data_IF_482391570391
#
_entry.id   IF_482391570391
#
_cell.length_a   1.000
_cell.length_b   1.000
_cell.length_c   1.000
_cell.angle_alpha   90.00
_cell.angle_beta   90.00
_cell.angle_gamma   90.00
#
_symmetry.space_group_name_H-M   'P 1'
#
loop_
_entity.id
_entity.type
_entity.pdbx_description
1 polymer ?
#
# COMPACT_ATOMS: atom_id res chain seq x y z
N UNK A 1 15.72 12.37 -14.75
CA UNK A 1 15.76 11.08 -13.60
C UNK A 1 15.25 11.10 -12.18
N UNK A 2 14.02 10.24 -11.83
CA UNK A 2 13.76 9.93 -10.83
C UNK A 2 13.49 8.57 -10.15
N UNK A 3 14.22 8.60 -8.99
CA UNK A 3 14.37 7.02 -8.17
C UNK A 3 13.26 7.06 -7.12
N UNK A 4 11.95 6.34 -6.86
CA UNK A 4 11.41 6.45 -6.17
C UNK A 4 11.51 5.27 -4.80
N UNK A 5 11.27 5.40 -3.56
CA UNK A 5 11.73 4.48 -2.83
C UNK A 5 11.00 4.29 -1.70
N UNK A 6 10.63 2.73 -1.60
CA UNK A 6 9.47 2.67 -0.86
C UNK A 6 9.64 2.01 0.23
N UNK A 7 9.30 2.15 1.68
CA UNK A 7 9.80 2.16 2.87
C UNK A 7 9.17 0.91 3.51
N UNK A 8 9.48 0.27 4.39
CA UNK A 8 9.05 -1.02 5.26
C UNK A 8 8.58 -0.58 6.57
N UNK A 9 8.14 -1.75 7.53
CA UNK A 9 8.11 -1.99 8.44
C UNK A 9 8.38 -0.63 9.31
N UNK A 10 7.19 -0.21 10.47
CA UNK A 10 7.68 1.26 10.98
C UNK A 10 6.88 2.63 10.23
N UNK A 11 6.66 2.53 9.12
CA UNK A 11 6.22 3.82 8.57
C UNK A 11 4.28 3.78 8.77
N UNK A 12 3.96 2.97 9.55
CA UNK A 12 2.51 3.14 9.57
C UNK A 12 2.15 4.06 10.34
N UNK A 13 1.17 4.66 10.27
CA UNK A 13 0.12 5.42 10.62
C UNK A 13 -0.88 5.93 10.94
N UNK A 14 -2.02 6.06 11.85
CA UNK A 14 -3.16 5.95 11.88
C UNK A 14 -3.75 7.08 10.97
N UNK A 15 -4.86 6.85 10.55
CA UNK A 15 -5.24 7.68 9.08
C UNK A 15 -4.74 7.36 7.76
N UNK A 16 -4.05 6.64 8.01
CA UNK A 16 -3.30 6.67 6.54
C UNK A 16 -3.93 5.88 5.03
N UNK A 17 -4.04 6.65 3.99
CA UNK A 17 -4.46 6.33 2.87
C UNK A 17 -6.25 6.62 2.84
N UNK A 18 -6.53 7.27 4.10
CA UNK A 18 -8.06 7.68 3.95
C UNK A 18 -7.95 9.01 3.03
N UNK A 19 -7.67 9.53 3.06
CA UNK A 19 -7.62 10.99 2.26
C UNK A 19 -7.25 10.45 0.66
N UNK A 20 -6.34 9.54 0.19
CA UNK A 20 -6.26 9.11 -1.18
C UNK A 20 -7.38 8.26 -1.47
N UNK A 21 -7.87 7.23 -0.14
CA UNK A 21 -10.05 6.68 -0.88
C UNK A 21 -10.82 7.97 -0.99
N UNK A 22 -11.01 8.83 -0.17
CA UNK A 22 -12.04 9.83 -0.65
C UNK A 22 -11.34 10.39 -1.95
N UNK A 23 -10.44 10.70 -2.22
CA UNK A 23 -10.09 11.78 -3.55
C UNK A 23 -10.20 11.03 -4.66
N UNK A 24 -10.10 9.45 -4.65
CA UNK A 24 -9.66 8.81 -5.85
C UNK A 24 -10.22 7.23 -6.18
N UNK A 25 -11.13 7.29 -7.32
CA UNK A 25 -12.05 6.19 -7.24
C UNK A 25 -10.76 4.80 -7.71
N UNK A 26 -9.91 4.90 -8.49
CA UNK A 26 -8.56 3.90 -8.53
C UNK A 26 -7.98 3.75 -6.85
N UNK A 27 -7.92 4.64 -6.02
CA UNK A 27 -7.84 4.18 -4.77
C UNK A 27 -9.27 3.14 -4.35
N UNK A 28 -10.06 4.05 -4.21
CA UNK A 28 -11.43 3.05 -3.66
C UNK A 28 -11.23 1.64 -4.19
N UNK A 29 -11.34 1.25 -5.44
CA UNK A 29 -11.45 0.19 -5.73
C UNK A 29 -10.71 -0.91 -5.65
N UNK A 30 -9.46 -0.26 -5.46
CA UNK A 30 -7.90 -1.36 -4.97
C UNK A 30 -8.25 -1.34 -3.23
N UNK A 31 -8.14 -0.58 -2.51
CA UNK A 31 -9.27 -1.13 -1.26
C UNK A 31 -9.75 -1.32 -0.90
N UNK A 32 -11.02 -1.76 -1.83
CA UNK A 32 -12.11 -2.82 -1.86
C UNK A 32 -11.73 -3.80 -1.96
N UNK A 33 -10.56 -3.84 -3.58
CA UNK A 33 -10.46 -5.29 -3.34
C UNK A 33 -9.05 -6.14 -2.51
N UNK A 34 -8.60 -5.15 -1.94
CA UNK A 34 -7.74 -5.44 -0.86
C UNK A 34 -8.53 -6.15 0.28
N UNK A 35 -9.56 -5.08 0.81
CA UNK A 35 -10.15 -6.05 1.71
C UNK A 35 -11.27 -7.37 1.34
N UNK A 36 -11.49 -7.61 0.01
CA UNK A 36 -11.53 -8.81 -0.30
C UNK A 36 -10.75 -9.86 -0.16
N UNK A 37 -9.51 -9.85 -0.78
CA UNK A 37 -8.50 -10.66 -0.67
C UNK A 37 -8.18 -11.22 0.70
N UNK A 38 -7.78 -9.81 1.66
CA UNK A 38 -7.55 -10.33 3.14
C UNK A 38 -8.45 -10.91 3.74
N UNK A 39 -9.66 -10.34 3.78
CA UNK A 39 -10.95 -11.38 3.95
C UNK A 39 -11.76 -10.58 5.39
N UNK A 40 -11.11 -9.31 5.99
CA UNK A 40 -11.48 -8.59 6.97
C UNK A 40 -11.07 -6.74 6.05
N UNK A 41 -12.21 -5.71 6.62
CA UNK A 41 -11.97 -4.52 6.93
C UNK A 41 -10.59 -3.78 7.17
N UNK A 42 -9.41 -4.02 6.24
CA UNK A 42 -8.06 -3.58 6.26
C UNK A 42 -8.36 -1.85 6.53
N UNK A 43 -9.19 -1.42 5.46
CA UNK A 43 -9.28 0.20 5.56
C UNK A 43 -10.24 0.30 6.92
N UNK A 44 -10.82 0.26 7.86
CA UNK A 44 -11.43 0.46 8.85
C UNK A 44 -10.08 0.95 9.97
N UNK A 45 -9.29 -0.12 9.46
CA UNK A 45 -8.37 -0.09 10.58
C UNK A 45 -6.96 0.78 10.33
N UNK A 46 -6.77 1.24 9.41
CA UNK A 46 -5.96 2.16 8.27
C UNK A 46 -6.45 3.80 8.29
N UNK A 47 -8.01 3.42 8.49
CA UNK A 47 -8.27 5.13 8.69
C UNK A 47 -8.61 5.00 9.93
N UNK A 48 -8.83 4.42 10.97
CA UNK A 48 -8.99 4.62 12.42
C UNK A 48 -8.18 5.28 13.16
N UNK A 49 -7.93 5.76 14.24
CA UNK A 49 -7.16 6.61 15.26
C UNK A 49 -6.20 5.37 16.00
N UNK A 50 -6.41 4.34 15.91
CA UNK A 50 -5.91 2.83 16.74
C UNK A 50 -4.53 2.70 16.33
N UNK A 51 -3.68 3.23 16.70
CA UNK A 51 -2.34 2.82 16.60
C UNK A 51 -2.06 1.67 16.78
N UNK A 52 -2.81 0.63 17.79
CA UNK A 52 -1.92 -0.88 18.79
C UNK A 52 -2.59 -1.79 17.29
N UNK A 53 -4.09 -1.49 17.00
CA UNK A 53 -4.57 -2.20 15.97
C UNK A 53 -3.65 -2.10 15.05
N UNK A 54 -2.81 -0.92 14.57
CA UNK A 54 -2.31 -0.65 13.51
C UNK A 54 -0.66 -1.76 13.42
N UNK A 55 0.04 -1.91 14.61
CA UNK A 55 0.79 -2.67 15.14
C UNK A 55 0.99 -4.32 15.01
N UNK A 56 -0.42 -4.78 14.54
CA UNK A 56 -0.19 -6.21 14.73
C UNK A 56 0.00 -6.42 12.96
N UNK A 57 1.21 -7.33 12.81
CA UNK A 57 2.10 -8.11 11.98
C UNK A 57 1.11 -8.42 10.61
N UNK A 58 0.22 -8.82 10.97
CA UNK A 58 -1.13 -9.09 9.83
C UNK A 58 -1.47 -8.10 9.25
N UNK A 59 -1.85 -6.86 9.82
CA UNK A 59 -2.07 -5.48 9.57
C UNK A 59 -0.82 -4.90 9.30
N UNK A 60 -0.12 -4.48 9.58
CA UNK A 60 1.26 -3.57 9.37
C UNK A 60 1.93 -3.73 8.03
N UNK A 61 1.89 -4.80 7.64
CA UNK A 61 2.75 -5.14 6.00
C UNK A 61 2.12 -4.80 5.00
N UNK A 62 0.66 -5.69 5.06
CA UNK A 62 -0.44 -5.35 4.44
C UNK A 62 -0.63 -3.37 4.43
N UNK A 63 -1.19 -3.14 5.09
CA UNK A 63 -0.87 -1.49 5.33
C UNK A 63 -0.11 -0.62 4.63
N UNK A 64 1.45 -1.03 4.81
CA UNK A 64 2.39 -0.20 4.43
C UNK A 64 2.16 -0.05 2.70
N UNK A 65 2.00 -1.94 2.45
CA UNK A 65 1.93 -2.00 1.29
C UNK A 65 0.74 -1.47 0.41
N UNK A 66 -0.28 -1.76 1.07
CA UNK A 66 -1.42 -1.05 0.19
C UNK A 66 -1.35 0.66 -0.27
N UNK A 67 -1.40 1.44 1.05
CA UNK A 67 -0.56 2.38 0.98
C UNK A 67 0.44 3.27 -0.06
N UNK A 68 1.63 2.35 0.35
CA UNK A 68 2.55 2.71 -1.02
C UNK A 68 2.17 2.21 -2.47
N UNK A 69 1.87 1.19 -2.66
CA UNK A 69 1.18 0.68 -4.32
C UNK A 69 0.51 1.79 -4.73
N UNK A 70 -0.75 2.00 -3.86
CA UNK A 70 -1.77 3.06 -4.22
C UNK A 70 -1.80 4.33 -4.60
N UNK A 71 -0.77 4.86 -3.82
CA UNK A 71 -0.38 5.99 -4.02
C UNK A 71 0.25 6.24 -5.36
N UNK A 72 1.39 5.26 -5.95
CA UNK A 72 1.82 4.62 -7.41
C UNK A 72 1.20 4.76 -8.39
N UNK A 73 -0.25 3.99 -7.60
CA UNK A 73 -1.40 3.82 -9.10
C UNK A 73 -1.99 4.82 -9.37
N UNK A 74 -2.27 5.96 -8.07
CA UNK A 74 -3.54 7.10 -8.14
C UNK A 74 -2.45 8.06 -9.40
N UNK A 75 -0.97 8.11 -8.87
CA UNK A 75 -0.53 9.43 -10.15
C UNK A 75 -0.49 8.94 -11.30
N UNK A 76 -0.84 7.35 -12.10
CA UNK A 76 -0.70 7.44 -13.32
C UNK A 76 0.31 7.87 -14.01
N UNK A 77 -0.12 8.34 -15.45
CA UNK A 77 0.87 8.37 -15.94
C UNK A 77 1.93 9.12 -15.49
N UNK A 78 1.87 10.30 -14.50
CA UNK A 78 2.52 11.22 -13.91
C UNK A 78 3.61 9.94 -13.14
N UNK A 79 3.70 8.80 -12.51
CA UNK A 79 4.59 7.57 -12.08
C UNK A 79 5.43 7.07 -13.17
N UNK A 80 6.75 7.98 -13.52
CA UNK A 80 7.65 7.14 -14.62
C UNK A 80 9.08 7.57 -13.69
N UNK A 81 9.28 6.27 -13.13
CA UNK A 81 10.31 5.79 -12.28
C UNK A 81 11.24 6.02 -13.46
N UNK A 82 12.73 5.80 -13.15
CA UNK A 82 13.78 5.06 -14.06
C UNK A 82 14.64 4.51 -13.06
N UNK A 83 14.05 4.29 -11.64
CA UNK A 83 14.74 3.36 -10.95
C UNK A 83 13.39 3.23 -9.65
N UNK A 84 13.46 2.05 -9.21
CA UNK A 84 12.21 2.09 -7.90
C UNK A 84 13.66 0.55 -7.09
N UNK A 85 13.21 1.42 -5.73
CA UNK A 85 13.77 0.70 -4.28
C UNK A 85 12.91 0.37 -3.37
N UNK A 86 13.32 -0.44 -2.31
CA UNK A 86 12.04 -0.74 -1.19
C UNK A 86 13.12 -1.17 -0.01
N UNK A 87 12.78 -0.67 1.01
CA UNK A 87 13.70 -1.38 2.19
C UNK A 87 12.59 -2.67 2.94
N UNK A 88 13.06 -3.39 3.06
CA UNK A 88 12.77 -4.56 3.54
C UNK A 88 11.23 -5.14 2.84
N UNK A 89 10.20 -5.23 3.42
CA UNK A 89 8.49 -4.90 2.93
C UNK A 89 8.66 -4.09 2.02
N UNK A 90 8.97 -3.11 2.22
CA UNK A 90 9.13 -1.96 0.48
C UNK A 90 9.52 -2.45 -0.55
N UNK A 91 10.41 -3.64 -0.71
CA UNK A 91 11.15 -4.26 -1.72
C UNK A 91 9.60 -4.98 -3.10
N UNK A 92 8.78 -5.63 -1.77
CA UNK A 92 7.40 -6.01 -2.34
C UNK A 92 6.73 -4.54 -2.93
N UNK A 93 6.45 -3.57 -2.14
CA UNK A 93 6.02 -2.41 -2.93
C UNK A 93 6.91 -1.54 -4.33
N UNK A 94 7.97 -1.89 -4.01
CA UNK A 94 8.79 -1.80 -5.70
C UNK A 94 8.41 -2.40 -6.46
N UNK A 95 8.14 -3.40 -6.44
CA UNK A 95 8.05 -4.59 -7.24
C UNK A 95 6.97 -4.68 -8.32
N UNK A 96 5.75 -4.58 -7.29
CA UNK A 96 4.60 -3.89 -7.76
C UNK A 96 4.00 -2.40 -8.42
N UNK A 97 5.05 -1.50 -7.79
CA UNK A 97 4.86 -0.27 -8.74
C UNK A 97 5.29 -0.04 -9.86
N UNK A 98 6.60 -1.09 -9.75
CA UNK A 98 7.07 -1.31 -11.40
C UNK A 98 6.28 -2.32 -12.09
N UNK A 99 5.29 -2.95 -11.92
CA UNK A 99 4.67 -3.75 -12.70
C UNK A 99 5.52 -5.42 -12.38
N UNK A 100 6.87 -5.49 -12.56
CA UNK A 100 7.12 -6.85 -12.28
C UNK A 100 6.19 -7.94 -11.04
N UNK A 101 5.06 -7.24 -10.55
CA UNK A 101 4.39 -8.40 -9.52
C UNK A 101 2.79 -7.90 -9.91
N UNK A 102 1.92 -8.71 -9.39
CA UNK A 102 0.64 -8.17 -9.55
C UNK A 102 0.57 -7.58 -8.22
N UNK A 103 -0.92 -6.52 -8.30
CA UNK A 103 -1.11 -6.55 -7.01
C UNK A 103 -1.71 -7.31 -6.08
N UNK A 104 -1.96 -8.34 -6.23
CA UNK A 104 -3.49 -9.66 -5.66
C UNK A 104 -2.01 -10.50 -5.41
N UNK A 105 -1.06 -10.51 -6.29
CA UNK A 105 0.56 -11.31 -5.71
C UNK A 105 1.39 -10.89 -4.43
N UNK A 106 0.97 -9.56 -4.57
CA UNK A 106 1.88 -8.77 -3.88
C UNK A 106 1.59 -8.42 -2.58
N UNK A 107 0.26 -8.41 -2.19
CA UNK A 107 -0.53 -8.44 -1.32
C UNK A 107 -0.76 -9.41 -0.21
N UNK A 108 -0.98 -10.94 -1.26
CA UNK A 108 -0.26 -11.81 -0.69
C UNK A 108 0.76 -12.39 0.24
N UNK A 109 1.71 -11.82 -0.28
CA UNK A 109 3.58 -12.11 -0.18
C UNK A 109 3.31 -11.48 1.47
N UNK A 110 2.96 -10.22 1.23
CA UNK A 110 2.70 -9.55 2.96
C UNK A 110 1.81 -9.72 3.55
N UNK A 111 0.88 -10.52 3.78
CA UNK A 111 -0.74 -10.60 4.18
C UNK A 111 -0.09 -11.47 5.72
#
# INVERSE_FOLDING_TARGET
MKAYVFPGQGAQFPGMGKDIYENSEVAKQLFDQANNILGFSITEIMFGEDAEALKQTKVTQPAIFLHSVILAKVLGDSFTPSMVAGHSLGEFSALVAAGYLSFEDGLKLVS
#
